data_IF_181962768490
#
_entry.id   IF_181962768490
#
_cell.length_a   1.000
_cell.length_b   1.000
_cell.length_c   1.000
_cell.angle_alpha   90.00
_cell.angle_beta   90.00
_cell.angle_gamma   90.00
#
_symmetry.space_group_name_H-M   'P 1'
#
loop_
_entity.id
_entity.type
_entity.pdbx_description
1 polymer ?
#
# COMPACT_ATOMS: atom_id res chain seq x y z
N UNK A 1 3.51 -12.14 14.35
CA UNK A 1 3.94 -12.93 12.96
C UNK A 1 3.00 -12.86 11.96
N UNK A 2 3.53 -11.53 11.02
CA UNK A 2 2.41 -11.01 9.44
C UNK A 2 2.08 -12.37 9.43
N UNK A 3 0.93 -13.14 9.01
CA UNK A 3 0.42 -14.12 8.47
C UNK A 3 0.58 -12.92 6.86
N UNK A 4 1.48 -14.04 6.33
CA UNK A 4 1.84 -13.70 4.88
C UNK A 4 0.46 -14.24 3.86
N UNK A 5 -0.09 -13.42 3.57
CA UNK A 5 -1.87 -13.42 3.02
C UNK A 5 -1.18 -14.03 1.66
N UNK A 6 -0.11 -13.92 1.31
CA UNK A 6 0.22 -13.96 -0.17
C UNK A 6 0.28 -15.70 -0.22
N UNK A 7 0.72 -16.14 0.83
CA UNK A 7 0.62 -18.12 1.24
C UNK A 7 -0.30 -18.28 1.08
N UNK A 8 -1.66 -17.48 2.28
CA UNK A 8 -2.61 -17.88 2.29
C UNK A 8 -3.66 -18.03 1.19
N UNK A 9 -3.55 -17.40 0.45
CA UNK A 9 -4.18 -17.49 -0.99
C UNK A 9 -3.05 -18.35 -2.09
N UNK A 10 -2.56 -18.98 -1.70
CA UNK A 10 -1.96 -19.85 -2.46
C UNK A 10 -2.14 -21.33 -1.48
N UNK A 11 -3.13 -20.99 -0.36
CA UNK A 11 -2.95 -22.72 0.50
C UNK A 11 -4.44 -23.20 -0.47
N UNK A 12 -5.33 -24.38 0.40
CA UNK A 12 -5.70 -24.93 -0.06
C UNK A 12 -7.36 -24.90 0.37
N UNK A 13 -7.07 -23.34 1.14
CA UNK A 13 -8.95 -22.78 1.76
C UNK A 13 -8.57 -20.95 0.67
N UNK A 14 -7.88 -21.38 -0.32
CA UNK A 14 -7.70 -19.63 -1.15
C UNK A 14 -9.33 -19.22 -1.54
N UNK A 15 -10.11 -20.06 -2.26
CA UNK A 15 -10.81 -19.60 -2.78
C UNK A 15 -11.77 -19.60 -1.49
N UNK A 16 -12.11 -19.66 -0.68
CA UNK A 16 -13.26 -20.01 0.79
C UNK A 16 -12.80 -18.46 1.18
N UNK A 17 -11.29 -17.95 1.53
CA UNK A 17 -10.49 -17.16 1.98
C UNK A 17 -11.32 -15.66 0.66
N UNK A 18 -11.14 -15.92 -0.29
CA UNK A 18 -10.99 -15.00 -1.25
C UNK A 18 -12.88 -14.48 -1.28
N UNK A 19 -13.53 -15.47 -1.40
CA UNK A 19 -15.40 -15.39 -0.85
C UNK A 19 -15.57 -14.96 0.30
N UNK A 20 -14.88 -15.07 1.51
CA UNK A 20 -14.68 -13.97 2.52
C UNK A 20 -14.57 -12.81 2.46
N UNK A 21 -13.42 -12.72 1.96
CA UNK A 21 -13.13 -11.31 1.78
C UNK A 21 -14.55 -10.06 0.73
N UNK A 22 -14.60 -10.88 -0.57
CA UNK A 22 -16.16 -10.47 -1.48
C UNK A 22 -16.87 -9.97 -0.34
N UNK A 23 -17.48 -11.13 0.69
CA UNK A 23 -18.34 -11.05 1.26
C UNK A 23 -18.40 -9.83 2.87
N UNK A 24 -17.53 -9.96 3.75
CA UNK A 24 -16.71 -8.67 4.25
C UNK A 24 -17.09 -7.29 3.31
N UNK A 25 -16.48 -6.83 2.20
CA UNK A 25 -16.55 -5.55 1.17
C UNK A 25 -18.35 -5.39 1.25
N UNK A 26 -19.08 -6.90 0.81
CA UNK A 26 -20.30 -6.53 0.33
C UNK A 26 -20.99 -5.83 1.72
N UNK A 27 -21.23 -6.41 2.95
CA UNK A 27 -21.16 -6.31 4.12
C UNK A 27 -21.27 -4.86 4.44
N UNK A 28 -19.85 -4.16 4.29
CA UNK A 28 -19.48 -2.88 4.70
C UNK A 28 -19.50 -2.05 3.60
N UNK A 29 -20.46 -2.13 2.11
CA UNK A 29 -20.51 -1.29 1.20
C UNK A 29 -19.04 -0.82 0.84
N UNK A 30 -17.99 -1.27 0.37
CA UNK A 30 -16.99 -1.34 -0.28
C UNK A 30 -16.62 -1.75 -1.47
N UNK A 31 -16.19 -1.11 -2.48
CA UNK A 31 -16.14 -1.68 -4.03
C UNK A 31 -14.88 -2.57 -4.19
N UNK A 32 -15.21 -4.02 -4.74
CA UNK A 32 -14.12 -4.67 -4.90
C UNK A 32 -13.25 -4.01 -6.09
N UNK A 33 -12.26 -3.29 -5.63
CA UNK A 33 -11.39 -2.80 -6.88
C UNK A 33 -10.19 -3.59 -6.02
N UNK A 34 -8.97 -3.98 -6.96
CA UNK A 34 -7.71 -4.49 -6.57
C UNK A 34 -7.26 -4.23 -5.59
N UNK A 35 -7.42 -2.96 -4.68
CA UNK A 35 -6.54 -2.32 -4.00
C UNK A 35 -6.89 -3.09 -2.40
N UNK A 36 -8.65 -2.57 -2.99
CA UNK A 36 -9.44 -2.45 -1.77
C UNK A 36 -9.88 -4.15 -1.35
N UNK A 37 -9.81 -5.40 -2.25
CA UNK A 37 -9.70 -6.07 -2.54
C UNK A 37 -8.54 -6.77 -1.54
N UNK A 38 -7.25 -6.90 -1.88
CA UNK A 38 -6.28 -6.99 -1.28
C UNK A 38 -6.06 -6.58 0.43
N UNK A 39 -6.64 -5.13 1.11
CA UNK A 39 -7.03 -4.88 2.04
C UNK A 39 -7.70 -5.81 2.92
N UNK A 40 -9.41 -6.34 2.00
CA UNK A 40 -9.80 -6.78 2.58
C UNK A 40 -9.86 -8.25 2.73
N UNK A 41 -8.18 -9.11 1.93
CA UNK A 41 -8.02 -10.33 2.15
C UNK A 41 -7.34 -10.33 3.93
N UNK A 42 -6.33 -9.12 3.73
CA UNK A 42 -5.66 -9.47 5.28
C UNK A 42 -6.98 -9.35 6.38
N UNK A 43 -8.25 -8.79 6.20
CA UNK A 43 -8.99 -8.63 7.15
C UNK A 43 -9.95 -9.91 7.83
N UNK A 44 -9.63 -10.79 6.47
CA UNK A 44 -10.78 -12.05 6.32
C UNK A 44 -9.75 -13.37 6.67
N UNK A 45 -8.26 -13.23 6.31
CA UNK A 45 -7.47 -14.06 6.61
C UNK A 45 -6.78 -13.70 7.96
N UNK A 46 -6.76 -12.54 8.14
CA UNK A 46 -5.95 -12.47 9.73
C UNK A 46 -6.39 -10.92 10.17
N UNK A 47 -7.51 -11.48 11.38
CA UNK A 47 -7.94 -10.16 11.87
C UNK A 47 -7.33 -9.59 12.68
N UNK A 48 -6.15 -10.19 12.94
CA UNK A 48 -5.72 -9.55 14.61
C UNK A 48 -4.73 -8.65 13.87
N UNK A 49 -4.16 -8.92 12.58
CA UNK A 49 -2.83 -8.10 12.26
C UNK A 49 -3.52 -6.16 11.94
N UNK A 50 -2.37 -5.97 11.96
CA UNK A 50 -2.31 -4.47 12.38
C UNK A 50 -3.31 -3.33 11.00
N UNK A 51 -3.29 -4.05 9.91
CA UNK A 51 -3.84 -3.60 8.60
C UNK A 51 -5.62 -3.88 8.92
N UNK A 52 -6.08 -5.17 9.64
CA UNK A 52 -7.41 -5.42 9.71
C UNK A 52 -8.37 -4.67 11.29
N UNK A 53 -6.86 -4.70 12.05
CA UNK A 53 -7.25 -4.18 13.39
C UNK A 53 -7.75 -2.40 12.98
N UNK A 54 -6.76 -1.45 12.06
CA UNK A 54 -7.17 -0.45 11.68
C UNK A 54 -8.60 -0.48 10.55
N UNK A 55 -8.73 -1.23 9.66
CA UNK A 55 -10.28 -1.46 9.05
C UNK A 55 -10.67 -1.81 10.06
N UNK A 56 -11.01 -2.70 10.75
CA UNK A 56 -12.22 -2.48 11.84
C UNK A 56 -12.21 -1.57 12.51
N UNK A 57 -11.90 -0.68 13.20
CA UNK A 57 -11.97 0.75 13.93
C UNK A 57 -12.34 1.22 13.25
N UNK A 58 -11.95 1.73 11.66
CA UNK A 58 -12.76 2.56 10.66
C UNK A 58 -13.89 2.74 10.46
N UNK A 59 -14.37 1.25 9.94
CA UNK A 59 -15.79 1.13 9.52
C UNK A 59 -16.28 0.18 11.21
N UNK A 60 -15.84 0.23 12.42
CA UNK A 60 -16.91 0.33 13.83
C UNK A 60 -17.27 2.19 13.99
N UNK A 61 -16.44 2.73 13.65
CA UNK A 61 -16.89 4.37 13.17
C UNK A 61 -17.72 4.99 12.69
N UNK A 62 -18.35 4.02 11.59
CA UNK A 62 -18.98 4.82 10.56
C UNK A 62 -18.44 4.91 9.68
N UNK A 63 -17.19 5.20 9.44
CA UNK A 63 -15.97 6.02 8.89
C UNK A 63 -16.72 5.12 6.99
N UNK A 64 -16.77 5.78 5.96
CA UNK A 64 -16.65 4.89 4.72
C UNK A 64 -15.24 4.86 4.21
N UNK A 65 -14.90 3.68 3.85
CA UNK A 65 -13.47 3.36 3.21
C UNK A 65 -13.52 3.97 1.81
N UNK A 66 -13.01 5.25 1.69
CA UNK A 66 -12.82 5.90 0.50
C UNK A 66 -11.62 5.32 -0.06
N UNK A 67 -11.22 6.15 -1.43
CA UNK A 67 -9.97 5.82 -2.05
C UNK A 67 -8.61 6.10 -1.25
N UNK A 68 -9.21 7.40 -0.92
CA UNK A 68 -7.72 7.93 -0.03
C UNK A 68 -7.46 7.32 1.00
N UNK A 69 -8.51 7.01 1.87
CA UNK A 69 -8.06 5.47 2.91
C UNK A 69 -8.04 4.53 3.02
N UNK A 70 -8.42 3.66 1.61
CA UNK A 70 -7.64 3.01 1.08
C UNK A 70 -6.11 2.59 0.72
N UNK A 71 -5.76 4.01 -0.03
CA UNK A 71 -4.52 4.32 -0.45
C UNK A 71 -3.48 4.58 0.99
N UNK A 72 -3.81 5.54 1.64
CA UNK A 72 -3.25 5.83 3.33
C UNK A 72 -3.06 4.17 4.07
N UNK A 73 -4.22 3.38 4.37
CA UNK A 73 -3.76 2.00 4.74
C UNK A 73 -3.17 1.19 4.54
N UNK A 74 -3.15 1.11 2.57
CA UNK A 74 -1.84 0.27 1.86
C UNK A 74 -0.47 0.86 2.10
N UNK A 75 -0.11 1.81 2.00
CA UNK A 75 1.03 2.88 1.87
C UNK A 75 1.58 2.78 3.38
N UNK A 76 0.84 2.49 4.76
CA UNK A 76 0.83 2.33 5.68
C UNK A 76 1.29 0.68 6.48
N UNK A 77 0.78 0.01 5.64
CA UNK A 77 0.74 -1.46 6.36
C UNK A 77 1.33 -2.14 5.13
N UNK A 78 1.22 -2.01 3.71
CA UNK A 78 1.74 -3.32 2.98
C UNK A 78 2.94 -3.13 2.47
N UNK A 79 4.02 -3.43 3.31
CA UNK A 79 5.15 -3.51 2.68
C UNK A 79 5.63 -3.21 1.29
N UNK A 80 5.52 -3.86 0.73
CA UNK A 80 5.65 -3.80 -0.55
C UNK A 80 5.24 -2.62 -1.59
N UNK A 81 4.11 -2.08 -1.29
CA UNK A 81 3.97 -0.86 -1.65
C UNK A 81 4.35 0.55 -0.61
N UNK A 82 5.00 0.37 0.04
CA UNK A 82 5.72 0.95 1.19
C UNK A 82 7.64 1.07 0.09
N UNK A 83 7.57 -0.33 -0.35
CA UNK A 83 9.23 -0.52 -0.61
C UNK A 83 9.02 0.73 -2.37
N UNK A 84 7.96 0.47 -3.37
CA UNK A 84 7.49 0.77 -4.05
C UNK A 84 7.74 2.68 -3.87
N UNK A 85 7.39 3.36 -3.29
CA UNK A 85 7.21 4.73 -2.21
C UNK A 85 8.73 4.82 -2.45
N UNK A 86 9.46 4.29 -1.29
CA UNK A 86 10.66 4.68 -0.92
C UNK A 86 11.86 4.69 -2.03
N UNK A 87 11.50 3.43 -2.92
CA UNK A 87 12.59 3.29 -4.16
C UNK A 87 12.15 4.80 -5.03
N UNK A 88 10.82 4.89 -5.23
CA UNK A 88 10.65 6.05 -5.74
C UNK A 88 11.42 7.87 -5.48
N UNK A 89 11.09 7.61 -4.19
CA UNK A 89 11.62 8.89 -3.49
C UNK A 89 12.77 9.03 -3.20
N UNK A 90 13.70 8.33 -3.18
CA UNK A 90 15.05 7.60 -3.32
C UNK A 90 15.96 8.19 -4.92
N UNK A 91 14.79 7.66 -6.00
CA UNK A 91 15.10 8.01 -7.47
C UNK A 91 14.96 9.27 -7.50
N UNK A 92 14.17 10.16 -7.25
CA UNK A 92 13.57 11.56 -7.07
C UNK A 92 14.95 12.31 -7.01
N UNK A 93 15.17 11.67 -5.53
CA UNK A 93 16.43 13.16 -4.90
C UNK A 93 17.74 12.92 -5.45
N UNK A 94 17.73 11.43 -6.30
CA UNK A 94 19.31 11.15 -7.07
C UNK A 94 19.20 12.02 -8.08
N UNK A 95 18.06 12.19 -8.52
CA UNK A 95 17.79 13.10 -9.90
C UNK A 95 17.97 14.38 -9.44
N UNK A 96 17.51 15.17 -8.54
CA UNK A 96 17.91 16.43 -7.99
C UNK A 96 19.35 16.33 -8.06
N UNK A 97 20.36 15.03 -7.20
CA UNK A 97 21.70 15.53 -6.97
C UNK A 97 22.51 15.42 -8.15
N UNK A 98 21.98 14.67 -9.40
CA UNK A 98 22.64 14.87 -10.75
C UNK A 98 22.57 16.30 -11.27
N UNK A 99 21.35 16.40 -11.05
CA UNK A 99 20.95 18.12 -11.75
C UNK A 99 21.98 19.07 -11.04
N UNK A 100 21.70 18.98 -10.04
CA UNK A 100 22.61 19.80 -9.40
C UNK A 100 24.60 19.99 -9.38
N UNK A 101 24.78 18.94 -9.64
CA UNK A 101 26.05 18.32 -10.02
C UNK A 101 26.45 18.77 -11.39
N UNK A 102 25.27 18.81 -12.32
CA UNK A 102 25.14 19.28 -13.98
C UNK A 102 25.41 21.01 -13.98
N UNK A 103 24.73 21.04 -13.06
CA UNK A 103 24.83 22.67 -12.85
C UNK A 103 25.94 23.35 -12.48
N UNK A 104 26.31 22.76 -11.71
CA UNK A 104 27.66 23.32 -11.40
C UNK A 104 29.26 22.88 -12.06
N UNK A 105 29.11 21.91 -12.81
CA UNK A 105 30.03 22.01 -13.87
C UNK A 105 29.64 22.94 -14.94
N UNK A 106 28.42 22.97 -15.33
CA UNK A 106 28.45 23.95 -16.51
C UNK A 106 29.04 25.73 -15.91
N UNK A 107 28.73 25.92 -14.69
CA UNK A 107 29.00 27.09 -13.74
C UNK A 107 30.62 27.20 -13.91
N UNK A 108 31.74 25.99 -13.63
CA UNK A 108 32.81 26.14 -13.64
C UNK A 108 33.35 25.94 -14.99
N UNK A 109 32.90 24.86 -16.15
CA UNK A 109 33.10 25.45 -17.41
C UNK A 109 32.65 26.74 -18.33
N UNK A 110 31.96 27.93 -18.21
CA UNK A 110 31.47 29.00 -17.59
C UNK A 110 32.48 30.20 -17.23
N UNK A 111 33.01 29.70 -16.21
CA UNK A 111 33.91 31.04 -15.74
C UNK A 111 35.17 30.67 -16.16
N UNK A 112 35.89 29.42 -16.59
CA UNK A 112 37.16 29.39 -16.93
C UNK A 112 37.51 29.95 -18.91
N UNK A 113 36.75 30.39 -19.32
CA UNK A 113 36.45 31.35 -20.45
C UNK A 113 36.52 32.74 -20.24
#
# INVERSE_FOLDING_TARGET
>A
MNNDIEVSVRGPNSYALAQDALKLMEEHGVWPTPLNYEIWLYVAGDPQCALAQEVLRLVASGEKITEEISDGLASKFIARLKLNDEVRDAGLKLSKELHTITEVISDVQSTQK
#
